data_IF_089691000701
#
_entry.id   IF_089691000701
#
_cell.length_a   1.000
_cell.length_b   1.000
_cell.length_c   1.000
_cell.angle_alpha   90.00
_cell.angle_beta   90.00
_cell.angle_gamma   90.00
#
_symmetry.space_group_name_H-M   'P 1'
#
loop_
_entity.id
_entity.type
_entity.pdbx_description
1 polymer ?
#
# COMPACT_ATOMS: atom_id res chain seq x y z
N UNK A 1 -11.73 8.12 11.19
CA UNK A 1 -12.45 8.57 9.46
C UNK A 1 -13.77 8.20 9.47
N UNK A 2 -14.42 8.79 8.04
CA UNK A 2 -15.68 8.13 7.52
C UNK A 2 -15.09 6.69 6.74
N UNK A 3 -15.99 5.35 7.06
CA UNK A 3 -15.69 4.45 6.27
C UNK A 3 -16.58 4.36 5.12
N UNK A 4 -15.51 4.42 3.34
CA UNK A 4 -16.09 4.54 2.54
C UNK A 4 -17.18 3.38 2.08
N UNK A 5 -18.02 3.48 1.25
CA UNK A 5 -18.93 2.69 1.25
C UNK A 5 -18.65 1.55 -0.12
N UNK A 6 -18.68 0.30 -0.39
CA UNK A 6 -18.54 -0.25 -1.47
C UNK A 6 -18.58 -0.08 -2.82
N UNK A 7 -20.02 0.70 -2.71
CA UNK A 7 -20.59 0.83 -3.72
C UNK A 7 -19.72 2.77 -4.68
N UNK A 8 -19.04 3.39 -3.42
CA UNK A 8 -18.13 4.38 -3.77
C UNK A 8 -16.50 3.60 -4.31
N UNK A 9 -16.08 2.87 -4.18
CA UNK A 9 -15.20 2.05 -4.57
C UNK A 9 -14.95 0.76 -6.06
N UNK A 10 -13.53 0.99 -6.48
CA UNK A 10 -13.36 0.15 -7.57
C UNK A 10 -12.17 -0.19 -7.27
N UNK A 11 -11.89 -1.52 -7.00
CA UNK A 11 -10.96 -2.38 -6.62
C UNK A 11 -10.97 -3.54 -8.01
N UNK A 12 -9.81 -3.31 -8.42
CA UNK A 12 -8.87 -4.16 -9.52
C UNK A 12 -7.29 -5.08 -8.51
N UNK A 13 -7.32 -6.19 -9.67
CA UNK A 13 -5.63 -6.68 -9.60
C UNK A 13 -4.63 -5.45 -9.16
N UNK A 14 -4.77 -4.36 -9.39
CA UNK A 14 -3.59 -3.41 -9.82
C UNK A 14 -4.13 -1.82 -9.64
N UNK A 15 -5.14 -1.66 -9.66
CA UNK A 15 -5.62 -0.56 -9.19
C UNK A 15 -6.77 -0.11 -8.25
N UNK A 16 -6.85 1.05 -7.38
CA UNK A 16 -7.82 1.20 -6.59
C UNK A 16 -8.23 2.72 -6.73
N UNK A 17 -9.54 2.75 -7.09
CA UNK A 17 -10.23 3.75 -7.74
C UNK A 17 -11.02 4.28 -6.88
N UNK A 18 -11.14 5.61 -6.22
CA UNK A 18 -12.46 6.37 -5.68
C UNK A 18 -12.98 7.01 -6.32
N UNK A 19 -14.03 6.19 -6.93
CA UNK A 19 -15.15 6.85 -7.20
C UNK A 19 -15.73 8.23 -6.78
N UNK A 20 -15.80 8.51 -5.71
CA UNK A 20 -16.54 9.62 -4.80
C UNK A 20 -15.65 10.31 -4.03
N UNK A 21 -14.12 10.81 -4.45
CA UNK A 21 -13.67 11.51 -3.42
C UNK A 21 -14.38 12.57 -2.31
N UNK A 22 -13.78 12.96 -1.65
CA UNK A 22 -14.63 14.04 -0.66
C UNK A 22 -14.27 15.20 -1.34
N UNK A 23 -15.11 16.05 -1.31
CA UNK A 23 -14.86 17.57 -2.06
C UNK A 23 -13.76 18.52 -1.68
N UNK A 24 -13.56 17.99 -0.10
CA UNK A 24 -12.54 18.53 0.00
C UNK A 24 -11.09 18.97 -0.66
N UNK A 25 -10.26 19.90 -0.67
CA UNK A 25 -9.14 20.16 -1.47
C UNK A 25 -7.98 19.10 -1.33
N UNK A 26 -7.92 18.92 0.33
CA UNK A 26 -7.77 18.34 1.27
C UNK A 26 -8.73 17.32 1.70
N UNK A 27 -7.60 15.89 1.54
CA UNK A 27 -8.36 14.64 2.77
C UNK A 27 -7.25 13.86 3.12
N UNK A 28 -7.79 13.03 4.12
CA UNK A 28 -6.61 11.76 4.38
C UNK A 28 -7.16 10.32 4.36
N UNK A 29 -6.88 10.06 3.49
CA UNK A 29 -6.96 7.72 3.12
C UNK A 29 -6.38 7.24 4.44
N UNK A 30 -7.12 6.28 5.01
CA UNK A 30 -6.74 5.25 5.67
C UNK A 30 -7.03 4.25 4.52
N UNK A 31 -5.66 3.24 4.67
CA UNK A 31 -5.86 2.22 3.61
C UNK A 31 -5.63 1.13 4.91
N UNK A 32 -5.80 -0.06 5.06
CA UNK A 32 -5.46 -1.31 5.75
C UNK A 32 -5.11 -2.42 4.23
N UNK A 33 -4.22 -2.50 4.54
CA UNK A 33 -3.81 -3.99 3.31
C UNK A 33 -3.04 -5.30 4.13
N UNK A 34 -3.67 -6.16 3.61
CA UNK A 34 -2.85 -7.45 4.11
C UNK A 34 -1.98 -8.13 2.76
N UNK A 35 -0.74 -8.50 2.88
CA UNK A 35 -0.04 -9.24 2.01
C UNK A 35 0.70 -10.41 2.70
N UNK A 36 1.21 -11.31 1.91
CA UNK A 36 1.83 -12.65 2.33
C UNK A 36 3.09 -12.95 1.73
N UNK A 37 3.94 -12.38 2.65
CA UNK A 37 5.46 -11.80 2.49
C UNK A 37 6.03 -13.72 2.64
N UNK A 38 5.78 -14.31 3.25
CA UNK A 38 6.51 -15.48 2.79
C UNK A 38 6.02 -16.64 1.71
N UNK A 39 5.09 -15.95 0.88
CA UNK A 39 4.97 -17.01 -0.08
C UNK A 39 5.63 -16.00 -1.53
N UNK A 40 6.04 -14.85 -1.46
CA UNK A 40 6.71 -14.03 -2.42
C UNK A 40 7.76 -14.04 -3.28
N UNK A 41 7.58 -14.87 -3.85
CA UNK A 41 9.02 -15.62 -4.86
C UNK A 41 9.18 -14.48 -5.77
N UNK A 42 8.47 -13.02 -5.94
CA UNK A 42 9.32 -11.95 -6.45
C UNK A 42 10.01 -11.19 -6.24
N UNK A 43 10.57 -11.65 -5.14
CA UNK A 43 11.81 -10.64 -4.54
C UNK A 43 11.13 -9.18 -4.71
N UNK A 44 9.97 -8.53 -4.66
CA UNK A 44 9.44 -7.44 -4.55
C UNK A 44 8.24 -6.97 -3.85
N UNK A 45 8.44 -5.38 -3.31
CA UNK A 45 7.45 -5.41 -2.16
C UNK A 45 8.10 -5.66 -0.86
N UNK A 46 7.37 -6.29 -0.34
CA UNK A 46 7.44 -6.81 0.83
C UNK A 46 7.69 -8.17 0.96
N UNK A 47 9.04 -9.31 1.39
CA UNK A 47 9.04 -10.59 1.17
C UNK A 47 9.57 -10.89 2.36
N UNK A 48 10.01 -12.66 2.34
CA UNK A 48 10.39 -12.91 3.11
C UNK A 48 11.69 -13.60 2.42
N UNK A 49 13.41 -13.30 2.85
CA UNK A 49 14.36 -14.32 2.66
C UNK A 49 14.97 -14.75 3.66
N UNK A 50 15.41 -16.45 3.84
CA UNK A 50 16.22 -16.92 5.02
C UNK A 50 15.99 -16.32 5.84
N UNK A 51 14.12 -16.37 6.48
CA UNK A 51 13.59 -15.58 7.79
C UNK A 51 13.63 -14.81 7.98
N UNK A 52 14.41 -13.27 7.34
CA UNK A 52 14.34 -11.90 7.11
C UNK A 52 13.19 -11.25 6.44
N UNK A 53 12.40 -10.40 7.19
CA UNK A 53 11.46 -9.33 6.07
C UNK A 53 12.30 -8.46 5.72
N UNK A 54 12.44 -8.65 4.02
CA UNK A 54 12.87 -7.41 3.17
C UNK A 54 11.87 -6.91 2.42
N UNK A 55 12.28 -5.58 2.16
CA UNK A 55 11.50 -5.01 1.17
C UNK A 55 12.34 -4.55 0.24
N UNK A 56 12.01 -5.08 -1.72
CA UNK A 56 12.26 -3.78 -2.70
C UNK A 56 11.71 -3.27 -3.30
N UNK A 57 11.58 -1.68 -3.42
CA UNK A 57 10.48 -0.81 -3.53
C UNK A 57 10.75 -0.28 -5.11
N UNK A 58 12.30 -0.68 -5.72
CA UNK A 58 12.50 0.43 -6.52
C UNK A 58 12.01 -0.91 -7.93
N UNK A 59 11.24 -0.53 -9.09
CA UNK A 59 10.86 0.85 -9.37
C UNK A 59 9.81 1.00 -9.24
N UNK A 60 8.61 -0.31 -8.77
CA UNK A 60 7.70 -0.45 -8.62
C UNK A 60 7.19 -1.21 -7.64
N UNK A 61 7.93 -1.19 -6.82
CA UNK A 61 8.00 -2.40 -5.67
C UNK A 61 6.81 -2.04 -4.33
N UNK A 62 6.30 -0.53 -4.35
CA UNK A 62 6.24 -0.29 -2.87
C UNK A 62 4.60 -0.33 -3.33
N UNK A 63 3.70 -0.52 -4.34
CA UNK A 63 2.48 -0.54 -4.29
C UNK A 63 2.02 -2.00 -4.01
N UNK A 64 2.99 -2.79 -3.94
CA UNK A 64 2.64 -4.25 -3.79
C UNK A 64 2.52 -4.38 -2.11
N UNK A 65 2.93 -3.38 -1.39
CA UNK A 65 2.62 -3.15 0.10
C UNK A 65 1.63 -2.95 0.58
N UNK A 66 1.50 -1.59 -0.11
CA UNK A 66 0.09 -1.03 -0.05
C UNK A 66 -0.50 -0.15 -1.23
N UNK A 67 -1.78 0.46 -1.53
CA UNK A 67 -2.21 1.47 -2.72
C UNK A 67 -0.99 2.60 -2.43
N UNK A 68 -0.47 3.13 -3.48
CA UNK A 68 -0.15 4.33 -3.90
C UNK A 68 -0.16 4.56 -4.60
N UNK A 69 0.18 6.07 -5.52
CA UNK A 69 0.45 6.55 -6.35
C UNK A 69 2.33 6.66 -6.70
N UNK A 70 2.40 5.68 -6.91
CA UNK A 70 4.08 4.84 -6.66
C UNK A 70 4.73 5.30 -7.99
N UNK A 71 5.24 6.71 -8.14
CA UNK A 71 5.95 7.19 -9.15
C UNK A 71 6.89 8.39 -8.18
N UNK A 72 7.99 7.97 -9.16
CA UNK A 72 9.09 8.91 -8.44
C UNK A 72 8.76 10.36 -8.25
N UNK A 73 7.98 11.14 -9.41
CA UNK A 73 7.31 12.35 -9.25
C UNK A 73 6.65 12.59 -7.80
N UNK A 74 5.80 12.08 -7.05
CA UNK A 74 5.18 11.74 -6.09
C UNK A 74 6.05 11.61 -5.01
N UNK A 75 6.62 12.80 -4.19
CA UNK A 75 7.32 12.85 -2.97
C UNK A 75 6.11 13.64 -1.64
N UNK A 76 6.66 12.22 -0.69
CA UNK A 76 5.83 12.14 0.44
C UNK A 76 7.18 12.00 1.95
N UNK A 77 6.32 12.62 3.19
CA UNK A 77 7.17 12.31 4.19
C UNK A 77 6.44 11.45 4.90
N UNK A 78 7.57 10.17 5.63
CA UNK A 78 7.22 9.00 5.85
C UNK A 78 7.27 8.91 7.53
N UNK A 79 6.20 8.38 8.06
CA UNK A 79 6.41 8.03 9.49
C UNK A 79 6.13 6.73 9.45
N UNK A 80 6.61 5.43 9.89
CA UNK A 80 6.63 3.97 10.18
C UNK A 80 6.99 3.66 11.18
N UNK A 81 5.79 2.65 11.29
CA UNK A 81 5.74 1.89 12.93
C UNK A 81 5.88 0.09 12.75
N UNK A 82 6.81 -0.35 13.12
CA UNK A 82 6.72 -1.34 12.75
C UNK A 82 6.82 -1.98 14.15
N UNK A 83 5.20 -3.71 14.15
CA UNK A 83 5.87 -4.56 15.42
C UNK A 83 5.71 -5.64 14.43
N UNK A 84 6.38 -6.39 15.92
CA UNK A 84 6.54 -8.01 15.35
C UNK A 84 6.55 -8.31 16.67
N UNK A 85 6.03 -9.87 16.74
CA UNK A 85 6.35 -11.01 18.05
C UNK A 85 8.24 -10.82 18.39
N UNK A 86 7.92 -10.58 19.59
CA UNK A 86 9.63 -10.85 20.18
C UNK A 86 10.13 -12.36 19.42
#
# INVERSE_FOLDING_TARGET
>A
GKKVKPADLLATPDQLTILKPPAARRFQLLIETEVAPAGNEALMGLYRSSNVYCTQCEAEGFRRITYFLDRPDILSVYTVRIEAMR
#
